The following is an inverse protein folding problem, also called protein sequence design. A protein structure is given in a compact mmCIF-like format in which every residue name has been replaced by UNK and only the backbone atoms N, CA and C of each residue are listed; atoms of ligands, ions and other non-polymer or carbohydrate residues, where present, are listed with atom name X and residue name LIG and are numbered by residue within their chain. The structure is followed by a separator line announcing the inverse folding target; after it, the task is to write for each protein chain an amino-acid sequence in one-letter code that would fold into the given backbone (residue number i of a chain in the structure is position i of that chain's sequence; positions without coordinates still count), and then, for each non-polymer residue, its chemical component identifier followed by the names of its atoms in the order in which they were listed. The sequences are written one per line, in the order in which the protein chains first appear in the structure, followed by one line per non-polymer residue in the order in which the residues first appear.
data_IF_399962286159
#
_entry.id   IF_399962286159
#
_cell.length_a   1.000
_cell.length_b   1.000
_cell.length_c   1.000
_cell.angle_alpha   90.00
_cell.angle_beta   90.00
_cell.angle_gamma   90.00
#
_symmetry.space_group_name_H-M   'P 1'
#
loop_
_entity.id
_entity.type
_entity.pdbx_description
1 polymer ?
#
# COMPACT_ATOMS: atom_id res chain seq x y z
N UNK A 1 -5.57 7.54 -15.13
CA UNK A 1 -5.39 6.61 -14.20
C UNK A 1 -4.77 4.98 -15.19
N UNK A 2 -3.68 4.54 -14.70
CA UNK A 2 -3.51 3.78 -15.71
C UNK A 2 -4.30 2.38 -15.71
N UNK A 3 -4.70 1.57 -16.31
CA UNK A 3 -5.85 0.88 -16.18
C UNK A 3 -4.57 -0.53 -16.01
N UNK A 4 -5.33 -1.40 -14.89
CA UNK A 4 -3.94 -2.61 -14.44
C UNK A 4 -4.20 -3.40 -13.28
N UNK A 5 -3.40 -4.25 -12.98
CA UNK A 5 -4.01 -4.72 -11.87
C UNK A 5 -3.65 -4.59 -10.81
N UNK A 6 -4.41 -4.10 -9.59
CA UNK A 6 -3.96 -3.73 -8.13
C UNK A 6 -3.98 -5.32 -7.17
N UNK A 7 -2.63 -5.06 -7.03
CA UNK A 7 -2.56 -5.84 -6.12
C UNK A 7 -2.71 -5.38 -4.35
N UNK A 8 -3.55 -6.30 -3.67
CA UNK A 8 -3.72 -5.78 -2.18
C UNK A 8 -3.03 -6.95 -1.41
N UNK A 9 -2.50 -6.56 -0.60
CA UNK A 9 -2.11 -7.61 0.36
C UNK A 9 -3.11 -7.85 1.69
N UNK A 10 -3.07 -8.77 2.05
CA UNK A 10 -3.99 -9.22 2.80
C UNK A 10 -3.00 -10.31 3.92
N UNK A 11 -1.81 -9.58 4.71
CA UNK A 11 -1.47 -10.40 5.69
C UNK A 11 -1.69 -11.98 6.12
N UNK A 12 -2.55 -11.65 6.83
CA UNK A 12 -3.29 -12.86 7.95
C UNK A 12 -3.72 -14.31 6.37
N UNK A 13 -4.03 -13.69 5.48
CA UNK A 13 -4.30 -14.73 4.33
C UNK A 13 -3.42 -15.20 3.50
N UNK A 14 -1.76 -13.98 3.43
CA UNK A 14 -1.04 -14.34 2.95
C UNK A 14 0.61 -15.29 3.73
N UNK A 15 0.34 -15.55 4.41
CA UNK A 15 1.08 -16.08 6.14
C UNK A 15 2.38 -16.44 5.25
N UNK A 16 3.53 -15.99 5.74
CA UNK A 16 4.98 -16.22 5.19
C UNK A 16 5.16 -16.80 3.61
N UNK A 17 3.84 -16.30 2.66
CA UNK A 17 3.73 -16.17 1.19
C UNK A 17 3.75 -14.50 0.73
N UNK A 18 3.84 -13.52 1.73
CA UNK A 18 3.46 -12.06 0.91
C UNK A 18 4.33 -12.01 0.17
N UNK A 19 5.52 -11.94 0.23
CA UNK A 19 6.44 -11.56 -1.11
C UNK A 19 6.78 -12.40 -2.33
N UNK A 20 6.67 -13.88 -2.25
CA UNK A 20 5.99 -14.65 -3.37
C UNK A 20 4.86 -14.64 -4.47
N UNK A 21 3.68 -14.00 -3.29
CA UNK A 21 2.94 -13.48 -3.61
C UNK A 21 2.48 -12.17 -4.86
N UNK A 22 3.57 -11.34 -4.19
CA UNK A 22 3.35 -9.89 -4.51
C UNK A 22 4.38 -9.93 -5.88
N UNK A 23 5.12 -10.49 -5.88
CA UNK A 23 6.00 -10.39 -7.07
C UNK A 23 5.53 -11.63 -8.31
N UNK A 24 4.82 -12.46 -7.70
CA UNK A 24 4.02 -13.12 -8.82
C UNK A 24 3.00 -12.11 -9.80
N UNK A 25 2.70 -10.94 -8.54
CA UNK A 25 1.46 -9.93 -9.72
C UNK A 25 2.14 -8.76 -9.81
N UNK A 26 3.22 -8.56 -9.11
CA UNK A 26 4.43 -8.05 -10.21
C UNK A 26 4.61 -8.08 -11.67
N UNK A 27 5.07 -9.71 -11.74
CA UNK A 27 5.46 -10.18 -12.88
C UNK A 27 4.24 -10.89 -14.25
N UNK A 28 3.36 -10.46 -13.49
CA UNK A 28 1.94 -10.69 -14.13
C UNK A 28 1.41 -8.80 -14.86
N UNK A 29 2.12 -8.01 -14.21
CA UNK A 29 1.57 -6.91 -14.59
C UNK A 29 0.64 -5.51 -13.94
N UNK A 30 0.84 -6.03 -12.59
CA UNK A 30 0.34 -5.44 -11.48
C UNK A 30 1.01 -3.79 -11.50
N UNK A 31 0.73 -3.10 -11.30
CA UNK A 31 0.36 -1.81 -11.84
C UNK A 31 0.12 -0.55 -10.36
N UNK A 32 0.37 -1.45 -9.04
CA UNK A 32 -0.16 -0.54 -7.80
C UNK A 32 -0.14 -1.70 -7.00
N UNK A 33 0.74 -1.81 -5.80
CA UNK A 33 0.88 -2.48 -4.65
C UNK A 33 -0.07 -1.88 -3.55
N UNK A 34 -1.15 -2.42 -2.58
CA UNK A 34 -1.57 -2.11 -1.45
C UNK A 34 -1.17 -2.74 -0.17
N UNK A 35 -0.30 -2.16 0.75
CA UNK A 35 0.01 -3.43 2.10
C UNK A 35 -1.29 -2.83 3.02
N UNK A 36 -1.96 -4.09 3.40
CA UNK A 36 -3.01 -3.99 4.12
C UNK A 36 -2.53 -5.17 5.50
N UNK A 37 -2.38 -4.55 6.21
CA UNK A 37 -2.17 -5.48 7.72
C UNK A 37 -2.85 -4.97 8.77
N UNK A 38 -3.86 -5.23 9.12
CA UNK A 38 -4.69 -4.57 10.46
C UNK A 38 -4.73 -5.33 12.54
N UNK A 39 -3.17 -5.87 11.94
CA UNK A 39 -3.06 -6.37 12.95
C UNK A 39 -2.35 -4.93 14.43
N UNK A 40 -2.24 -5.32 15.34
CA UNK A 40 -1.45 -4.52 16.43
C UNK A 40 0.31 -4.94 16.43
N UNK A 41 0.75 -5.40 15.38
CA UNK A 41 2.10 -6.11 15.83
C UNK A 41 2.78 -5.04 15.01
N UNK A 42 2.91 -3.61 15.21
CA UNK A 42 4.27 -2.85 15.09
C UNK A 42 5.41 -2.90 14.01
N UNK A 43 6.25 -4.41 14.76
CA UNK A 43 7.58 -4.78 14.64
C UNK A 43 7.58 -5.31 13.05
N UNK A 44 6.52 -6.11 12.95
CA UNK A 44 5.73 -7.33 11.76
C UNK A 44 5.43 -5.95 10.48
N UNK A 45 4.71 -5.38 10.66
CA UNK A 45 4.61 -4.59 9.87
C UNK A 45 6.08 -3.27 9.45
N UNK A 46 6.42 -3.11 10.59
CA UNK A 46 7.59 -1.98 9.35
C UNK A 46 8.44 -3.24 8.51
N UNK A 47 8.59 -4.50 8.95
CA UNK A 47 9.56 -5.69 8.77
C UNK A 47 8.71 -5.49 6.95
N UNK A 48 7.36 -6.05 7.23
CA UNK A 48 6.81 -6.55 6.01
C UNK A 48 6.86 -5.21 4.68
N UNK A 49 6.46 -4.19 5.28
CA UNK A 49 6.26 -2.92 4.50
C UNK A 49 7.45 -2.42 3.74
N UNK A 50 8.70 -2.83 4.64
CA UNK A 50 10.17 -2.48 4.45
C UNK A 50 10.48 -3.66 2.71
N UNK A 51 10.49 -4.58 3.26
CA UNK A 51 10.22 -5.64 2.40
C UNK A 51 9.58 -5.31 0.96
N UNK A 52 8.45 -5.16 1.04
CA UNK A 52 7.41 -4.75 0.01
C UNK A 52 7.93 -3.83 -0.68
N UNK A 53 8.58 -2.88 -0.21
CA UNK A 53 9.16 -1.64 -0.88
C UNK A 53 10.58 -1.85 -1.32
N UNK A 54 11.36 -2.61 -0.82
CA UNK A 54 12.06 -2.93 -1.76
C UNK A 54 11.96 -4.08 -3.04
N UNK A 55 11.26 -4.60 -3.10
CA UNK A 55 10.62 -5.66 -4.33
C UNK A 55 9.98 -4.45 -5.23
N UNK A 56 8.66 -4.01 -4.53
CA UNK A 56 7.95 -2.87 -5.57
C UNK A 56 9.38 -1.36 -6.45
N UNK A 57 10.11 -1.25 -5.66
CA UNK A 57 11.44 -0.32 -6.03
C UNK A 57 11.86 -1.11 -7.22
N UNK A 58 12.21 -2.73 -7.17
CA UNK A 58 13.17 -3.41 -8.25
C UNK A 58 11.61 -3.56 -9.65
N UNK A 59 10.73 -3.36 -9.26
CA UNK A 59 9.17 -3.69 -10.38
C UNK A 59 9.24 -2.14 -10.78
N UNK A 60 9.45 -1.16 -10.43
CA UNK A 60 9.22 0.62 -10.96
C UNK A 60 7.67 0.88 -10.27
N UNK A 61 7.25 0.20 -9.33
CA UNK A 61 5.58 -0.06 -9.46
C UNK A 61 5.80 0.33 -7.76
N UNK A 62 4.66 1.35 -7.92
CA UNK A 62 4.14 2.32 -6.19
C UNK A 62 3.45 1.26 -5.21
N UNK A 63 4.18 1.57 -4.36
CA UNK A 63 3.60 0.93 -2.76
C UNK A 63 2.50 1.91 -2.50
N UNK A 64 1.57 1.75 -2.02
CA UNK A 64 0.50 2.25 -0.83
C UNK A 64 0.64 1.73 0.30
N UNK A 65 0.41 2.04 1.67
CA UNK A 65 0.23 1.51 2.93
C UNK A 65 -1.53 1.72 3.26
N UNK A 66 -2.03 0.78 3.82
CA UNK A 66 -3.59 1.14 4.00
C UNK A 66 -3.75 1.55 5.41
N UNK A 67 -4.31 2.82 5.54
CA UNK A 67 -4.74 3.67 6.46
C UNK A 67 -4.02 3.51 7.26
N UNK A 68 -2.25 3.61 7.42
CA UNK A 68 -1.24 3.96 8.61
C UNK A 68 -0.51 5.13 7.59
N UNK A 69 -0.43 6.12 7.83
CA UNK A 69 0.18 7.35 7.31
C UNK A 69 1.91 7.28 8.05
N UNK A 70 2.05 6.68 9.12
CA UNK A 70 3.02 6.81 10.05
C UNK A 70 3.83 5.86 9.52
N UNK A 71 3.57 4.97 9.25
CA UNK A 71 3.97 3.59 8.51
C UNK A 71 4.59 3.59 7.03
N UNK A 72 3.67 4.48 6.55
CA UNK A 72 4.35 4.89 5.34
C UNK A 72 5.45 5.66 4.92
N UNK A 73 5.30 6.69 5.93
CA UNK A 73 6.59 8.07 6.28
C UNK A 73 7.49 6.75 6.74
N UNK A 74 7.64 6.17 7.37
CA UNK A 74 8.61 5.07 8.27
C UNK A 74 9.21 4.23 7.00
N UNK A 75 8.75 3.91 6.40
CA UNK A 75 9.42 2.86 5.60
C UNK A 75 9.36 3.42 4.01
N UNK A 76 9.24 4.87 3.78
CA UNK A 76 9.03 5.52 2.58
C UNK A 76 8.27 4.78 1.40
N UNK A 77 7.31 4.57 1.33
CA UNK A 77 6.59 4.13 0.84
C UNK A 77 5.98 5.46 0.06
N UNK A 78 5.97 5.18 -1.24
CA UNK A 78 4.84 6.16 -2.67
C UNK A 78 3.70 7.12 -1.91
N UNK A 79 2.76 6.18 -1.15
CA UNK A 79 1.75 6.73 -0.46
C UNK A 79 0.37 5.93 0.37
N UNK A 80 -0.75 6.39 0.12
CA UNK A 80 -1.66 6.10 1.52
C UNK A 80 -2.80 5.75 0.91
N UNK A 81 -3.55 4.83 1.32
CA UNK A 81 -4.87 4.33 0.76
C UNK A 81 -5.54 4.52 2.02
N UNK A 82 -6.76 5.60 2.06
CA UNK A 82 -7.16 6.51 3.20
C UNK A 82 -9.10 5.66 3.24
N UNK A 83 -9.45 6.17 4.25
CA UNK A 83 -11.36 5.96 3.98
C UNK A 83 -11.61 7.25 3.94
N UNK A 84 -13.08 7.46 3.88
CA UNK A 84 -13.92 8.97 3.02
C UNK A 84 -13.44 9.27 4.59
N UNK A 85 -12.54 9.92 5.15
CA UNK A 85 -12.36 10.56 6.95
C UNK A 85 -11.42 11.80 6.49
N UNK A 86 -11.64 13.05 6.28
CA UNK A 86 -11.42 14.47 6.13
C UNK A 86 -9.81 14.51 6.54
N UNK A 87 -10.43 14.39 7.65
CA UNK A 87 -9.16 14.51 8.80
C UNK A 87 -7.78 13.55 8.35
N UNK A 88 -8.10 12.36 7.87
CA UNK A 88 -6.94 11.89 7.33
C UNK A 88 -6.20 11.97 5.91
N UNK A 89 -7.01 12.72 5.40
CA UNK A 89 -6.85 13.13 3.88
C UNK A 89 -5.40 14.38 4.16
N UNK A 90 -6.25 15.02 5.28
CA UNK A 90 -5.49 16.74 5.74
C UNK A 90 -4.31 16.58 6.33
N UNK A 91 -4.23 15.52 7.07
CA UNK A 91 -3.00 14.60 7.48
C UNK A 91 -1.81 13.96 6.80
N UNK A 92 -2.44 13.15 5.86
CA UNK A 92 -1.60 12.67 5.19
C UNK A 92 -0.83 13.97 4.43
N UNK A 93 -1.50 14.96 3.68
CA UNK A 93 -1.09 16.01 3.09
C UNK A 93 -0.19 16.44 3.57
N UNK A 94 -0.46 16.77 5.07
CA UNK A 94 1.06 16.93 5.69
C UNK A 94 1.99 16.83 6.30
N UNK A 95 1.84 15.24 6.44
CA UNK A 95 3.06 14.32 6.83
C UNK A 95 4.21 14.08 5.48
N UNK A 96 3.29 13.75 4.48
CA UNK A 96 3.83 13.10 3.14
C UNK A 96 4.51 13.92 1.98
N UNK A 97 5.23 13.76 1.24
CA UNK A 97 6.16 14.43 0.50
C UNK A 97 4.93 15.10 -0.55
N UNK A 98 4.81 16.47 -1.15
CA UNK A 98 3.89 17.09 -2.05
C UNK A 98 3.44 15.91 -3.06
N UNK A 99 4.17 15.30 -3.83
CA UNK A 99 3.75 14.09 -4.79
C UNK A 99 3.63 12.92 -4.40
N UNK A 100 3.37 12.69 -2.68
CA UNK A 100 2.76 11.25 -2.49
C UNK A 100 1.78 10.85 -2.98
N UNK A 101 1.06 9.89 -3.32
CA UNK A 101 -0.08 9.17 -4.13
C UNK A 101 -1.01 9.02 -2.65
N UNK A 102 -2.58 9.83 -2.54
CA UNK A 102 -3.29 9.74 -1.58
C UNK A 102 -4.53 8.87 -2.32
N UNK A 103 -4.84 7.95 -2.17
CA UNK A 103 -5.65 7.31 -2.55
C UNK A 103 -7.19 7.08 -1.39
N UNK A 104 -8.24 7.21 -2.08
CA UNK A 104 -9.62 7.58 -1.01
C UNK A 104 -10.73 6.24 -1.61
N UNK A 105 -11.05 5.76 -0.59
CA UNK A 105 -12.23 4.04 -0.48
C UNK A 105 -13.64 5.52 -0.81
N UNK A 106 -14.36 4.98 -2.04
CA UNK A 106 -15.46 6.06 -2.47
C UNK A 106 -16.51 4.85 -2.29
N UNK A 107 -17.62 5.43 -1.51
CA UNK A 107 -18.77 4.24 -1.44
C UNK A 107 -19.62 3.64 -2.56
N UNK A 108 -19.42 4.05 -4.02
CA UNK A 108 -19.70 4.37 -5.16
C UNK A 108 -18.95 3.47 -6.80
N UNK A 109 -17.61 3.45 -6.13
CA UNK A 109 -16.50 2.16 -6.23
C UNK A 109 -16.54 1.00 -6.10
N UNK A 110 -16.28 0.36 -7.34
CA UNK A 110 -16.00 -0.98 -7.58
C UNK A 110 -14.89 -1.30 -6.81
N UNK A 111 -14.70 -2.37 -5.95
CA UNK A 111 -12.90 -2.63 -6.01
C UNK A 111 -12.24 -3.25 -7.28
N UNK A 112 -11.58 -2.21 -7.24
CA UNK A 112 -10.22 -3.06 -8.38
C UNK A 112 -9.55 -4.28 -7.72
N UNK A 113 -9.93 -5.43 -7.76
CA UNK A 113 -8.45 -6.61 -7.28
C UNK A 113 -7.97 -6.88 -8.54
#
# INVERSE_FOLDING_TARGET
MKRGLYAITDTPLLAGRMLAAVEAALKGGAVVVQYRDKSNDTARRMEEALALRMLCLRYRVPLLINDDIELCVAVGADGVHLGQQDDSQQLARKRLASDAIIGVTCHDSLPLV
#
